data_IF_258296458924
#
_entry.id   IF_258296458924
#
_cell.length_a   1.000
_cell.length_b   1.000
_cell.length_c   1.000
_cell.angle_alpha   90.00
_cell.angle_beta   90.00
_cell.angle_gamma   90.00
#
_symmetry.space_group_name_H-M   'P 1'
#
loop_
_entity.id
_entity.type
_entity.pdbx_description
1 polymer ?
#
# COMPACT_ATOMS: atom_id res chain seq x y z
N UNK A 1 2.62 48.83 26.55
CA UNK A 1 2.36 47.09 26.23
C UNK A 1 1.78 46.98 25.24
N UNK A 2 2.23 46.30 23.52
CA UNK A 2 2.19 45.88 22.56
C UNK A 2 0.91 45.20 22.52
N UNK A 3 -0.17 45.78 22.11
CA UNK A 3 -1.27 45.11 21.44
C UNK A 3 -0.96 43.88 20.56
N UNK A 4 -0.48 42.77 21.04
CA UNK A 4 -0.27 41.66 19.68
C UNK A 4 -1.87 41.48 19.46
N UNK A 5 -2.26 41.58 17.57
CA UNK A 5 -3.42 41.30 17.14
C UNK A 5 -3.56 39.72 17.15
N UNK A 6 -4.56 39.47 17.11
CA UNK A 6 -4.94 38.09 17.70
C UNK A 6 -4.84 37.17 16.29
N UNK A 7 -5.51 38.15 15.36
CA UNK A 7 -5.20 37.61 13.71
C UNK A 7 -3.80 37.44 13.70
N UNK A 8 -3.01 38.15 13.93
CA UNK A 8 -1.45 37.88 13.39
C UNK A 8 -1.10 36.64 13.92
N UNK A 9 -1.37 36.55 15.53
CA UNK A 9 -0.83 35.16 16.32
C UNK A 9 -1.35 33.99 15.97
N UNK A 10 -2.70 33.85 15.31
CA UNK A 10 -3.27 33.22 14.72
C UNK A 10 -2.50 32.82 13.06
N UNK A 11 -2.42 33.58 12.33
CA UNK A 11 -1.61 33.64 11.11
C UNK A 11 -0.62 33.27 11.15
N UNK A 12 0.22 33.58 12.20
CA UNK A 12 1.87 32.92 12.40
C UNK A 12 2.08 31.27 12.70
N UNK A 13 0.50 31.07 13.63
CA UNK A 13 0.83 29.36 13.90
C UNK A 13 0.34 28.98 12.83
N UNK A 14 -0.75 29.15 12.59
CA UNK A 14 -1.19 28.52 10.90
C UNK A 14 -0.27 28.27 9.68
N UNK A 15 1.01 29.31 9.75
CA UNK A 15 2.02 29.49 9.18
C UNK A 15 3.23 28.74 9.63
N UNK A 16 3.29 28.35 10.83
CA UNK A 16 4.47 27.50 11.43
C UNK A 16 4.09 26.06 11.56
N UNK A 17 2.57 25.59 11.29
CA UNK A 17 1.99 24.32 11.10
C UNK A 17 2.05 23.91 9.91
N UNK A 18 1.79 25.02 9.10
CA UNK A 18 1.71 24.38 7.56
C UNK A 18 3.60 23.98 6.80
N UNK A 19 4.81 25.13 7.39
CA UNK A 19 5.93 24.42 7.12
C UNK A 19 6.10 23.08 7.98
N UNK A 20 5.94 23.13 9.54
CA UNK A 20 6.06 21.45 9.81
C UNK A 20 5.45 20.53 9.03
N UNK A 21 4.14 20.61 8.43
CA UNK A 21 3.39 19.88 7.56
C UNK A 21 4.43 19.38 6.42
N UNK A 22 4.99 20.55 5.72
CA UNK A 22 5.30 20.62 4.60
C UNK A 22 6.94 19.65 4.79
N UNK A 23 7.55 20.38 6.03
CA UNK A 23 8.90 19.75 6.32
C UNK A 23 8.94 18.01 6.50
N UNK A 24 7.44 17.80 7.69
CA UNK A 24 7.33 16.30 7.52
C UNK A 24 7.15 15.24 7.00
N UNK A 25 6.08 15.92 5.93
CA UNK A 25 5.24 15.39 4.95
C UNK A 25 6.14 14.05 3.97
N UNK A 26 7.38 13.83 3.70
CA UNK A 26 8.13 13.04 3.16
C UNK A 26 8.17 11.68 4.23
N UNK A 27 8.65 12.54 5.36
CA UNK A 27 8.87 11.02 6.68
C UNK A 27 7.25 10.03 6.72
N UNK A 28 6.50 11.17 6.63
CA UNK A 28 5.08 10.41 7.26
C UNK A 28 4.68 9.34 6.38
N UNK A 29 4.67 9.69 5.04
CA UNK A 29 4.46 8.64 3.72
C UNK A 29 5.37 7.42 4.12
N UNK A 30 6.66 7.23 4.13
CA UNK A 30 7.24 6.12 4.71
C UNK A 30 7.23 5.66 5.88
N UNK A 31 6.71 3.92 5.51
CA UNK A 31 6.52 3.51 6.52
C UNK A 31 6.80 1.71 6.40
N UNK A 32 7.20 1.16 7.37
CA UNK A 32 7.73 -0.02 6.98
C UNK A 32 6.98 -1.13 8.66
N UNK A 33 6.75 -2.06 8.54
CA UNK A 33 7.10 -2.52 9.47
C UNK A 33 7.71 -3.79 9.94
N UNK A 34 8.46 -4.59 11.09
CA UNK A 34 8.99 -5.16 11.16
C UNK A 34 8.74 -6.58 10.48
N UNK A 35 8.74 -7.85 9.84
CA UNK A 35 8.13 -8.89 9.47
C UNK A 35 8.70 -10.25 9.76
N UNK A 36 7.70 -10.91 9.32
CA UNK A 36 8.01 -12.35 9.80
C UNK A 36 7.52 -13.24 8.59
N UNK A 37 7.91 -14.49 8.39
CA UNK A 37 7.26 -15.33 7.52
C UNK A 37 5.41 -15.25 7.12
N UNK A 38 4.92 -14.90 6.09
CA UNK A 38 3.58 -14.71 6.54
C UNK A 38 2.80 -16.23 5.51
N UNK A 39 1.63 -16.18 5.61
CA UNK A 39 1.08 -16.86 4.53
C UNK A 39 1.50 -16.28 2.86
N UNK A 40 1.37 -14.74 2.49
CA UNK A 40 1.55 -14.73 1.05
C UNK A 40 2.34 -13.24 0.72
N UNK A 41 3.18 -13.46 -0.05
CA UNK A 41 3.14 -11.93 -0.69
C UNK A 41 1.95 -11.48 -1.57
N UNK A 42 1.95 -9.90 -1.50
CA UNK A 42 1.41 -9.25 -2.17
C UNK A 42 1.98 -8.37 -2.60
N UNK A 43 2.19 -8.49 -4.38
CA UNK A 43 2.99 -7.79 -5.15
C UNK A 43 1.87 -7.02 -5.83
N UNK A 44 1.99 -5.31 -5.59
CA UNK A 44 0.97 -4.28 -6.06
C UNK A 44 2.09 -3.95 -7.18
N UNK A 45 0.97 -3.21 -8.28
CA UNK A 45 1.36 -2.66 -9.51
C UNK A 45 1.96 -1.18 -9.24
N UNK A 46 2.61 -1.20 -9.85
CA UNK A 46 2.88 0.25 -10.61
C UNK A 46 4.09 0.74 -10.87
N UNK A 47 4.62 2.61 -10.85
CA UNK A 47 5.48 2.64 -12.18
C UNK A 47 6.96 2.72 -11.89
N UNK A 48 7.10 2.02 -10.58
CA UNK A 48 8.22 1.02 -9.99
C UNK A 48 8.34 -0.40 -10.10
N UNK A 49 7.61 -1.20 -11.05
CA UNK A 49 7.32 -2.31 -10.69
C UNK A 49 8.24 -3.38 -10.60
N UNK A 50 9.27 -3.40 -11.61
CA UNK A 50 10.87 -3.89 -11.27
C UNK A 50 11.63 -4.17 -10.20
N UNK A 51 10.86 -2.63 -9.33
CA UNK A 51 12.12 -2.82 -8.36
C UNK A 51 11.34 -3.37 -7.20
N UNK A 52 9.87 -2.83 -7.15
CA UNK A 52 8.90 -4.35 -6.48
C UNK A 52 9.28 -5.47 -6.44
N UNK A 53 9.46 -6.06 -7.67
CA UNK A 53 9.62 -7.48 -8.22
C UNK A 53 10.73 -8.07 -7.97
N UNK A 54 12.01 -7.39 -7.73
CA UNK A 54 12.88 -7.49 -7.38
C UNK A 54 13.16 -7.88 -5.87
N UNK A 55 12.40 -7.23 -5.16
CA UNK A 55 11.91 -7.40 -3.58
C UNK A 55 10.90 -8.52 -3.08
N UNK A 56 10.39 -8.76 -3.61
CA UNK A 56 9.16 -10.21 -3.97
C UNK A 56 10.18 -11.12 -4.35
N UNK A 57 11.35 -11.43 -5.12
CA UNK A 57 11.82 -11.86 -5.29
C UNK A 57 12.38 -12.29 -4.44
N UNK A 58 13.25 -11.27 -3.47
CA UNK A 58 14.17 -11.83 -2.68
C UNK A 58 13.65 -12.13 -1.46
N UNK A 59 12.75 -11.80 -0.73
CA UNK A 59 11.77 -12.60 -0.18
C UNK A 59 11.10 -14.02 -0.47
N UNK A 60 10.69 -14.14 -1.83
CA UNK A 60 10.36 -15.35 -2.06
C UNK A 60 11.56 -16.85 -1.75
N UNK A 61 12.90 -15.79 -2.51
CA UNK A 61 14.03 -17.09 -2.21
C UNK A 61 14.38 -17.30 -0.63
N UNK A 62 14.24 -16.13 0.33
CA UNK A 62 13.56 -16.34 1.52
C UNK A 62 12.75 -16.91 2.34
N UNK A 63 12.58 -17.56 1.91
CA UNK A 63 11.69 -18.57 2.14
C UNK A 63 10.33 -18.12 3.06
N UNK A 64 9.86 -16.39 2.53
CA UNK A 64 9.17 -15.79 3.83
C UNK A 64 8.04 -15.65 3.78
N UNK A 65 7.15 -16.76 2.42
CA UNK A 65 6.13 -17.01 2.27
C UNK A 65 5.94 -18.10 1.21
N UNK A 66 4.62 -18.26 1.61
CA UNK A 66 4.22 -20.00 0.68
C UNK A 66 3.26 -19.64 -0.52
N UNK A 67 2.33 -18.30 -0.83
CA UNK A 67 2.15 -18.03 -1.46
C UNK A 67 2.52 -16.34 -2.65
N UNK A 68 2.40 -16.19 -3.85
CA UNK A 68 2.41 -14.85 -4.62
C UNK A 68 1.32 -14.90 -5.44
N UNK A 69 0.44 -13.22 -4.87
CA UNK A 69 -0.32 -13.30 -5.23
C UNK A 69 -0.32 -11.67 -5.96
N UNK A 70 -0.45 -11.30 -7.17
CA UNK A 70 -0.70 -10.21 -7.95
C UNK A 70 -2.16 -9.79 -8.25
N UNK A 71 -2.68 -9.03 -7.22
CA UNK A 71 -3.87 -9.04 -7.63
C UNK A 71 -4.57 -7.68 -9.03
N UNK A 72 -3.89 -6.97 -9.30
CA UNK A 72 -4.13 -6.94 -10.67
C UNK A 72 -4.29 -7.51 -11.80
N UNK A 73 -3.70 -8.59 -11.59
CA UNK A 73 -3.71 -9.33 -12.68
C UNK A 73 -4.72 -11.19 -12.35
N UNK A 74 -5.18 -10.69 -11.30
CA UNK A 74 -6.31 -11.83 -10.68
C UNK A 74 -4.95 -12.72 -10.46
N UNK A 75 -3.97 -12.96 -10.28
CA UNK A 75 -3.34 -14.21 -10.36
C UNK A 75 -2.55 -14.48 -9.17
N UNK A 76 -2.95 -15.61 -8.70
CA UNK A 76 -2.13 -16.51 -7.26
C UNK A 76 -1.07 -17.66 -7.81
N UNK A 77 -0.09 -17.50 -7.46
CA UNK A 77 1.20 -18.74 -7.18
C UNK A 77 1.46 -19.28 -5.97
N UNK A 78 1.52 -20.55 -6.02
CA UNK A 78 2.31 -21.08 -5.05
C UNK A 78 3.80 -21.26 -5.20
N UNK A 79 4.92 -20.87 -3.79
CA UNK A 79 6.06 -21.15 -3.90
C UNK A 79 6.98 -22.65 -3.25
N UNK A 80 7.47 -22.96 -4.52
CA UNK A 80 7.87 -24.16 -3.91
C UNK A 80 9.50 -23.66 -3.29
N UNK A 81 10.20 -25.18 -3.04
CA UNK A 81 11.76 -25.26 -2.71
C UNK A 81 12.52 -24.19 -3.60
N UNK A 82 13.55 -23.39 -3.46
CA UNK A 82 14.43 -22.80 -4.39
C UNK A 82 13.95 -21.27 -5.56
N UNK A 83 12.24 -20.96 -4.30
CA UNK A 83 11.64 -20.15 -4.97
C UNK A 83 11.35 -20.12 -6.66
N UNK A 84 10.78 -21.77 -6.83
CA UNK A 84 10.22 -22.12 -8.25
C UNK A 84 8.79 -21.55 -7.82
N UNK A 85 7.87 -20.71 -8.36
CA UNK A 85 6.57 -20.37 -8.74
C UNK A 85 6.00 -21.14 -9.78
N UNK A 86 4.77 -22.11 -9.32
CA UNK A 86 3.60 -22.09 -10.03
C UNK A 86 2.57 -21.48 -9.46
N UNK A 87 1.38 -21.02 -11.21
CA UNK A 87 0.62 -20.70 -11.27
C UNK A 87 -0.25 -21.53 -10.69
N UNK A 88 -1.33 -20.82 -10.16
CA UNK A 88 -2.47 -21.79 -9.12
C UNK A 88 -3.67 -21.65 -10.28
N UNK A 89 -4.61 -22.24 -10.86
CA UNK A 89 -5.11 -22.15 -11.69
C UNK A 89 -7.19 -21.19 -11.26
N UNK A 90 -7.03 -20.06 -12.26
CA UNK A 90 -8.50 -19.18 -11.59
C UNK A 90 -9.77 -19.90 -11.33
N UNK A 91 -9.59 -21.25 -12.08
CA UNK A 91 -10.73 -22.52 -11.49
C UNK A 91 -11.62 -22.37 -9.91
N UNK A 92 -10.43 -22.68 -9.33
CA UNK A 92 -10.45 -22.62 -8.17
C UNK A 92 -10.61 -21.52 -7.08
N UNK A 93 -10.62 -20.44 -7.67
CA UNK A 93 -10.76 -18.67 -7.04
C UNK A 93 -12.17 -18.31 -7.22
N UNK A 94 -12.66 -18.80 -8.73
CA UNK A 94 -13.64 -18.01 -9.34
C UNK A 94 -15.02 -18.80 -8.73
N UNK A 95 -14.68 -20.24 -8.19
CA UNK A 95 -15.77 -21.17 -7.39
C UNK A 95 -16.11 -20.75 -6.41
N UNK A 96 -15.44 -20.05 -5.26
CA UNK A 96 -15.89 -19.60 -4.00
C UNK A 96 -16.22 -18.21 -3.95
N UNK A 97 -15.74 -17.61 -5.01
CA UNK A 97 -15.87 -15.64 -5.09
C UNK A 97 -17.35 -15.82 -5.59
N UNK A 98 -18.51 -15.82 -4.74
CA UNK A 98 -19.56 -14.93 -5.36
C UNK A 98 -19.61 -13.93 -6.39
N UNK A 99 -19.83 -14.25 -7.66
CA UNK A 99 -19.40 -13.41 -8.32
C UNK A 99 -19.97 -11.72 -8.30
N UNK A 100 -18.62 -10.51 -8.09
CA UNK A 100 -19.28 -9.60 -8.56
C UNK A 100 -17.66 -9.21 -8.90
N UNK A 101 -17.98 -9.05 -10.36
CA UNK A 101 -17.24 -8.72 -11.04
C UNK A 101 -16.84 -7.22 -10.56
N UNK A 102 -14.81 -7.44 -11.23
CA UNK A 102 -14.24 -5.90 -10.53
C UNK A 102 -14.61 -4.85 -11.16
N UNK A 103 -15.28 -5.29 -12.99
CA UNK A 103 -16.39 -4.46 -13.62
C UNK A 103 -17.07 -3.81 -13.37
N UNK A 104 -17.60 -3.97 -12.10
CA UNK A 104 -19.10 -3.23 -11.39
C UNK A 104 -18.36 -2.65 -10.15
N UNK A 105 -17.06 -1.89 -9.90
CA UNK A 105 -16.82 -1.51 -9.25
C UNK A 105 -16.92 0.21 -9.53
N UNK A 106 -17.44 1.16 -8.80
CA UNK A 106 -17.54 2.43 -9.38
C UNK A 106 -16.16 3.49 -9.77
N UNK A 107 -16.31 3.47 -11.03
CA UNK A 107 -15.17 4.36 -11.86
C UNK A 107 -14.47 5.32 -10.99
N UNK A 108 -15.01 5.80 -9.48
CA UNK A 108 -14.18 6.71 -8.88
C UNK A 108 -13.29 6.17 -7.96
N UNK A 109 -13.17 4.48 -7.51
CA UNK A 109 -12.44 3.63 -6.75
C UNK A 109 -11.41 4.13 -7.32
N UNK A 110 -9.95 4.24 -6.71
CA UNK A 110 -8.63 4.13 -6.71
C UNK A 110 -7.81 2.71 -6.75
N UNK A 111 -6.92 1.99 -7.74
CA UNK A 111 -6.26 0.98 -8.66
C UNK A 111 -5.88 1.03 -7.24
N UNK A 112 -5.35 1.18 -6.38
CA UNK A 112 -4.72 0.79 -4.95
C UNK A 112 -5.68 -0.02 -4.16
N UNK A 113 -7.21 0.67 -3.87
CA UNK A 113 -7.82 0.25 -3.72
C UNK A 113 -8.60 -1.07 -3.99
N UNK A 114 -8.62 -0.99 -5.33
CA UNK A 114 -9.38 -2.51 -5.91
C UNK A 114 -8.36 -3.85 -5.89
N UNK A 115 -7.33 -3.47 -5.76
CA UNK A 115 -5.90 -4.20 -5.46
C UNK A 115 -5.69 -4.65 -4.74
N UNK A 116 -6.67 -3.92 -3.43
CA UNK A 116 -6.55 -4.69 -1.91
C UNK A 116 -7.76 -5.82 -1.60
N UNK A 117 -9.07 -4.84 -1.87
CA UNK A 117 -9.99 -5.60 -2.32
C UNK A 117 -9.94 -6.89 -2.88
N UNK A 118 -9.02 -6.94 -3.95
CA UNK A 118 -8.97 -8.10 -4.64
C UNK A 118 -8.27 -9.07 -3.86
N UNK A 119 -6.54 -8.22 -3.42
CA UNK A 119 -5.96 -9.61 -2.75
C UNK A 119 -6.60 -9.97 -1.18
N UNK A 120 -7.81 -9.60 -0.60
CA UNK A 120 -8.51 -9.70 0.41
C UNK A 120 -9.38 -10.72 -0.18
N UNK A 121 -10.24 -10.84 -1.60
CA UNK A 121 -10.83 -11.76 -2.21
C UNK A 121 -9.91 -13.25 -2.37
N UNK A 122 -9.14 -12.91 -2.85
CA UNK A 122 -7.67 -13.86 -3.15
C UNK A 122 -7.76 -14.67 -1.59
N UNK A 123 -6.97 -14.02 -0.65
CA UNK A 123 -6.70 -14.36 0.67
C UNK A 123 -7.70 -15.16 1.10
N UNK A 124 -9.05 -14.59 0.93
CA UNK A 124 -10.05 -15.24 1.84
C UNK A 124 -10.36 -17.03 1.14
N UNK A 125 -10.65 -16.61 -0.28
CA UNK A 125 -10.69 -18.13 -0.70
C UNK A 125 -9.81 -19.52 -0.64
N UNK A 126 -8.56 -18.57 -0.10
CA UNK A 126 -7.32 -19.78 -0.03
C UNK A 126 -7.20 -20.33 1.53
N UNK A 127 -8.18 -19.38 2.37
CA UNK A 127 -7.91 -19.63 3.72
C UNK A 127 -6.64 -19.01 4.22
N UNK A 128 -6.00 -17.52 3.37
CA UNK A 128 -4.58 -16.94 3.67
C UNK A 128 -5.28 -15.89 5.04
N UNK A 129 -4.37 -16.08 6.11
CA UNK A 129 -4.33 -14.60 7.24
C UNK A 129 -3.91 -14.01 7.58
N UNK A 130 -2.43 -14.16 6.40
CA UNK A 130 -1.30 -13.40 6.80
C UNK A 130 -0.41 -13.16 5.49
N UNK A 131 -0.36 -11.56 5.37
CA UNK A 131 0.76 -11.10 3.79
C UNK A 131 1.51 -10.41 4.68
N UNK A 132 2.45 -10.49 3.31
CA UNK A 132 3.57 -9.40 3.13
C UNK A 132 3.17 -8.33 1.70
N UNK A 133 3.05 -7.35 2.07
CA UNK A 133 2.82 -5.83 1.25
C UNK A 133 3.56 -5.35 0.82
N UNK A 134 4.17 -5.84 -0.25
CA UNK A 134 5.11 -5.26 -1.20
C UNK A 134 5.01 -3.65 -2.22
N UNK A 135 5.64 -2.68 -2.03
CA UNK A 135 4.76 -1.31 -3.02
C UNK A 135 6.43 -0.41 -2.92
N UNK A 136 6.38 0.38 -3.34
CA UNK A 136 7.23 1.91 -3.16
C UNK A 136 6.85 2.41 -1.88
N UNK A 137 8.26 2.90 -1.63
CA UNK A 137 8.63 3.25 -0.36
C UNK A 137 6.81 4.39 0.31
N UNK A 138 7.12 5.63 -0.69
CA UNK A 138 6.11 6.71 -0.73
C UNK A 138 4.40 5.97 -0.78
N UNK A 139 4.97 5.21 -1.63
CA UNK A 139 2.99 4.09 -1.25
C UNK A 139 2.28 3.67 0.06
N UNK A 140 3.51 3.24 0.77
CA UNK A 140 3.33 2.32 1.98
C UNK A 140 2.32 2.83 3.38
N UNK A 141 2.40 4.11 3.23
CA UNK A 141 1.67 5.05 4.27
C UNK A 141 0.14 4.52 3.89
N UNK A 142 -0.27 5.03 2.70
CA UNK A 142 -1.90 5.02 2.32
C UNK A 142 -1.97 2.80 1.98
N UNK A 143 -1.09 2.33 1.29
CA UNK A 143 -1.75 1.10 1.54
C UNK A 143 -2.26 0.40 2.89
N UNK A 144 -0.86 0.73 3.85
CA UNK A 144 -1.35 0.81 5.41
C UNK A 144 -2.74 1.28 5.68
N UNK A 145 -3.41 2.17 5.18
CA UNK A 145 -4.73 3.11 5.75
C UNK A 145 -5.69 2.21 4.76
N UNK A 146 -5.59 1.93 3.51
CA UNK A 146 -6.36 1.16 2.86
C UNK A 146 -6.79 -0.38 3.34
N UNK A 147 -5.55 -1.33 3.63
CA UNK A 147 -5.29 -2.63 4.09
C UNK A 147 -6.33 -2.39 5.83
N UNK A 148 -6.21 -1.42 6.73
CA UNK A 148 -6.60 -1.02 7.61
C UNK A 148 -8.09 -1.02 7.78
N UNK A 149 -8.54 -0.73 6.38
CA UNK A 149 -10.07 -0.84 5.65
C UNK A 149 -10.84 -1.81 5.37
N UNK A 150 -9.83 -2.30 4.53
CA UNK A 150 -10.50 -3.81 4.28
C UNK A 150 -10.65 -5.06 4.95
N UNK A 151 -9.29 -4.96 5.10
CA UNK A 151 -9.43 -6.28 6.09
C UNK A 151 -9.67 -6.31 7.36
N UNK A 152 -10.04 -7.21 7.99
CA UNK A 152 -10.08 -7.28 9.70
C UNK A 152 -8.93 -7.90 10.25
N UNK A 153 -7.90 -6.87 10.37
CA UNK A 153 -6.80 -6.71 11.13
C UNK A 153 -6.76 -7.32 12.28
N UNK A 154 -7.95 -7.58 12.98
CA UNK A 154 -7.70 -8.14 14.04
C UNK A 154 -7.36 -9.68 14.13
N UNK A 155 -7.99 -10.67 12.98
CA UNK A 155 -7.96 -12.06 12.09
C UNK A 155 -6.66 -12.20 11.45
N UNK A 156 -5.69 -11.02 11.36
CA UNK A 156 -4.59 -11.61 10.34
C UNK A 156 -3.48 -10.64 10.63
N UNK A 157 -2.44 -10.91 10.46
CA UNK A 157 -1.20 -9.94 10.10
C UNK A 157 -0.65 -9.73 9.20
N UNK A 158 -0.33 -8.38 8.92
CA UNK A 158 -0.20 -8.09 7.75
C UNK A 158 1.24 -7.17 7.72
N UNK A 159 2.27 -7.23 7.30
CA UNK A 159 3.42 -6.71 6.96
C UNK A 159 3.64 -5.88 6.11
N UNK A 160 4.45 -4.36 6.12
CA UNK A 160 4.54 -3.58 5.29
C UNK A 160 6.16 -3.40 4.68
N UNK A 161 6.29 -3.90 3.26
CA UNK A 161 7.69 -4.10 3.27
C UNK A 161 7.77 -3.46 1.74
N UNK A 162 8.58 -1.94 2.07
CA UNK A 162 8.62 -1.34 0.90
C UNK A 162 10.08 -1.36 0.50
N UNK A 163 10.21 -1.65 -1.35
CA UNK A 163 10.83 -2.26 -2.23
C UNK A 163 12.59 -1.50 -1.74
N UNK A 164 13.61 -2.03 -1.38
CA UNK A 164 14.73 -1.19 -1.12
C UNK A 164 15.44 -0.99 -2.46
N UNK A 165 15.50 -1.53 -3.60
CA UNK A 165 15.83 -0.97 -4.75
C UNK A 165 15.14 0.28 -5.49
N UNK A 166 14.67 0.89 -4.74
CA UNK A 166 13.89 2.28 -5.15
C UNK A 166 14.36 3.40 -3.59
N UNK A 167 14.87 4.71 -4.40
CA UNK A 167 15.66 5.66 -3.89
C UNK A 167 14.07 6.64 -3.38
N UNK A 168 13.92 6.99 -1.77
CA UNK A 168 13.06 7.40 -1.62
C UNK A 168 13.46 8.07 -0.26
N UNK A 169 14.16 9.52 -0.21
CA UNK A 169 14.57 11.03 1.08
C UNK A 169 13.47 10.86 1.69
N UNK A 170 13.83 10.19 3.27
CA UNK A 170 12.92 10.91 4.22
C UNK A 170 13.16 12.18 4.25
N UNK A 171 13.76 13.20 4.02
CA UNK A 171 14.39 14.37 4.63
C UNK A 171 14.07 15.51 3.22
N UNK A 172 13.37 16.60 3.66
CA UNK A 172 12.57 17.02 2.81
C UNK A 172 13.66 17.99 1.98
N UNK A 173 15.01 18.25 2.34
CA UNK A 173 16.39 19.08 1.63
C UNK A 173 16.53 18.07 0.48
N UNK A 174 16.44 16.83 0.75
CA UNK A 174 17.22 15.76 -0.25
C UNK A 174 16.27 15.83 -1.11
N UNK A 175 15.17 16.01 -1.00
CA UNK A 175 14.02 15.32 -2.33
C UNK A 175 14.35 16.22 -3.27
N UNK A 176 14.28 15.91 -4.62
CA UNK A 176 14.56 15.90 -5.95
C UNK A 176 12.73 16.59 -6.28
N UNK A 177 12.79 17.56 -7.39
CA UNK A 177 11.64 17.76 -7.58
C UNK A 177 10.25 16.80 -8.43
N UNK A 178 10.95 15.49 -8.79
CA UNK A 178 10.61 14.45 -9.12
C UNK A 178 9.85 13.57 -8.04
N UNK A 179 11.01 13.58 -6.43
CA UNK A 179 10.33 13.37 -5.03
C UNK A 179 9.22 14.05 -4.61
N UNK A 180 9.28 15.27 -4.63
CA UNK A 180 8.13 16.16 -4.32
C UNK A 180 6.85 16.11 -5.40
N UNK A 181 7.19 15.66 -6.46
CA UNK A 181 5.73 15.28 -6.79
C UNK A 181 5.44 13.93 -6.89
N UNK A 182 5.81 13.09 -6.22
CA UNK A 182 5.91 11.89 -5.72
C UNK A 182 4.96 12.00 -4.35
N UNK A 183 5.15 12.62 -3.36
CA UNK A 183 4.97 13.33 -2.27
C UNK A 183 3.19 13.72 -2.10
N UNK A 184 4.05 14.77 -3.68
CA UNK A 184 2.17 15.32 -3.60
C UNK A 184 1.36 14.66 -4.12
N UNK A 185 1.29 13.70 -4.63
CA UNK A 185 0.34 13.08 -5.53
C UNK A 185 -0.29 11.82 -4.27
N UNK A 186 0.51 11.35 -3.57
CA UNK A 186 -0.02 10.19 -2.60
C UNK A 186 -0.50 10.97 -1.53
N UNK A 187 -0.02 12.13 -1.33
CA UNK A 187 -1.36 13.18 -0.42
C UNK A 187 -3.12 13.14 -0.80
N UNK A 188 -2.37 13.44 -2.20
CA UNK A 188 -4.01 14.08 -2.72
C UNK A 188 -4.72 12.32 -3.07
N UNK A 189 -3.94 11.09 -3.15
CA UNK A 189 -4.70 10.00 -3.11
C UNK A 189 -4.76 9.44 -1.89
N UNK A 190 -4.47 9.44 -0.82
CA UNK A 190 -4.73 9.81 0.11
C UNK A 190 -6.03 10.44 0.80
N UNK A 191 -5.97 11.67 0.58
CA UNK A 191 -7.23 12.68 0.99
C UNK A 191 -8.50 12.00 -0.20
N UNK A 192 -8.27 11.76 -1.23
CA UNK A 192 -9.11 11.13 -2.11
C UNK A 192 -9.88 10.04 -1.56
N UNK A 193 -8.89 8.81 -1.04
CA UNK A 193 -9.51 7.88 -0.36
C UNK A 193 -10.17 7.93 0.88
N UNK A 194 -10.05 8.78 1.65
CA UNK A 194 -10.88 9.25 2.55
C UNK A 194 -12.78 9.95 2.28
N UNK A 195 -12.24 10.96 1.14
CA UNK A 195 -13.64 11.28 0.59
C UNK A 195 -14.42 10.26 0.01
N UNK A 196 -14.09 9.42 -0.63
CA UNK A 196 -15.20 8.56 -1.17
C UNK A 196 -15.36 7.23 -0.35
N UNK A 197 -14.65 6.95 0.80
CA UNK A 197 -14.30 5.54 1.12
C UNK A 197 -15.71 5.36 2.04
N UNK A 198 -16.56 6.28 2.93
CA UNK A 198 -17.52 6.27 3.79
C UNK A 198 -18.63 5.97 2.60
N UNK A 199 -18.59 6.21 1.43
CA UNK A 199 -19.87 5.75 0.63
C UNK A 199 -19.63 4.35 -0.39
N UNK A 200 -18.24 3.60 0.30
CA UNK A 200 -18.19 2.65 -0.63
C UNK A 200 -18.82 1.39 -0.43
N UNK A 201 -19.25 2.08 0.71
CA UNK A 201 -19.68 0.22 1.78
C UNK A 201 -21.04 -0.17 1.76
#
# INVERSE_FOLDING_TARGET
MIKINKLLVVGILLLVLLVGFVLYSPRFLLYSSKYMKANAIILLLGPDFKARQKEAYRLINDGMADYLIIPAYHKIYRIYDKGTVKYLSPNLYSIKSGQKNIASSPSFYEDTHLEIIEAQKVMSSYGLNSAILISSPYHMRRIKLIVMKVFDTNKGDFYFVPTSYEKAPANYWELSFADWKKVRKEYGKILWFFLYFPWSR
#
